data_IF_495733384703
#
_entry.id   IF_495733384703
#
_cell.length_a   1.000
_cell.length_b   1.000
_cell.length_c   1.000
_cell.angle_alpha   90.00
_cell.angle_beta   90.00
_cell.angle_gamma   90.00
#
_symmetry.space_group_name_H-M   'P 1'
#
loop_
_entity.id
_entity.type
_entity.pdbx_description
1 polymer ?
#
# COMPACT_ATOMS: atom_id res chain seq x y z
N UNK A 1 -2.79 0.29 -11.40
CA UNK A 1 -1.76 1.81 -10.63
C UNK A 1 -0.76 2.10 -11.75
N UNK A 2 -0.66 3.15 -12.58
CA UNK A 2 0.65 3.27 -13.60
C UNK A 2 1.43 4.10 -12.16
N UNK A 3 2.78 3.46 -12.35
CA UNK A 3 3.76 4.13 -11.97
C UNK A 3 4.28 4.88 -12.96
N UNK A 4 4.28 6.68 -12.38
CA UNK A 4 4.87 7.53 -13.65
C UNK A 4 6.15 7.04 -13.39
N UNK A 5 6.39 7.81 -15.33
CA UNK A 5 7.88 7.19 -16.15
C UNK A 5 8.75 8.52 -15.28
N UNK A 6 10.04 8.54 -15.08
CA UNK A 6 10.77 9.38 -15.33
C UNK A 6 10.98 9.63 -13.32
N UNK A 7 11.65 8.26 -12.47
CA UNK A 7 11.94 8.34 -11.63
C UNK A 7 13.48 8.11 -11.45
N UNK A 8 14.14 8.99 -10.26
CA UNK A 8 15.53 8.54 -10.28
C UNK A 8 16.03 7.51 -10.10
N UNK A 9 17.21 6.73 -11.07
CA UNK A 9 17.58 5.51 -10.65
C UNK A 9 18.67 5.87 -9.36
N UNK A 10 18.90 4.74 -8.36
CA UNK A 10 17.80 3.68 -8.31
C UNK A 10 16.62 2.99 -8.29
N UNK A 11 15.77 2.73 -9.03
CA UNK A 11 14.51 2.37 -8.33
C UNK A 11 14.37 0.97 -7.27
N UNK A 12 13.59 1.52 -6.35
CA UNK A 12 13.66 0.06 -5.36
C UNK A 12 11.99 -0.15 -4.91
N UNK A 13 12.02 -1.98 -5.47
CA UNK A 13 10.99 -2.50 -4.71
C UNK A 13 11.14 -3.78 -3.75
N UNK A 14 10.11 -3.90 -3.26
CA UNK A 14 10.02 -5.67 -2.23
C UNK A 14 9.03 -6.24 -2.44
N UNK A 15 9.24 -7.24 -2.12
CA UNK A 15 8.11 -8.26 -2.37
C UNK A 15 8.17 -9.06 -1.04
N UNK A 16 7.04 -9.16 0.07
CA UNK A 16 7.21 -10.19 1.33
C UNK A 16 6.67 -11.43 0.57
N UNK A 17 6.72 -12.71 0.21
CA UNK A 17 6.41 -13.59 -0.20
C UNK A 17 6.27 -14.40 1.21
N UNK A 18 4.69 -14.55 1.08
CA UNK A 18 3.96 -15.37 2.63
C UNK A 18 3.21 -16.69 2.32
N UNK A 19 2.65 -17.30 3.14
CA UNK A 19 2.02 -18.46 3.17
C UNK A 19 0.61 -18.74 1.94
N UNK A 20 0.40 -17.38 1.96
CA UNK A 20 -1.13 -17.29 0.72
C UNK A 20 -0.85 -18.73 -0.38
N UNK A 21 0.04 -19.15 -0.42
CA UNK A 21 0.05 -20.23 -1.60
C UNK A 21 -0.02 -21.59 -0.74
N UNK A 22 0.25 -22.41 -1.35
CA UNK A 22 0.39 -24.40 -1.26
C UNK A 22 1.31 -24.04 0.00
N UNK A 23 1.41 -25.51 0.85
CA UNK A 23 2.50 -25.65 1.41
C UNK A 23 4.04 -25.70 0.33
N UNK A 24 4.74 -25.61 1.11
CA UNK A 24 5.91 -25.72 0.21
C UNK A 24 6.59 -26.94 -0.47
N UNK A 25 5.88 -28.01 -0.46
CA UNK A 25 6.36 -29.48 -1.16
C UNK A 25 4.59 -29.29 -2.47
N UNK A 26 4.23 -28.26 -2.36
CA UNK A 26 2.98 -28.35 -3.28
C UNK A 26 1.39 -29.24 -3.41
N UNK A 27 1.95 -29.82 -2.40
CA UNK A 27 0.48 -31.10 -1.70
C UNK A 27 -0.84 -29.65 -1.08
N UNK A 28 -1.67 -31.19 -0.87
CA UNK A 28 -3.06 -30.89 -0.12
C UNK A 28 -2.96 -30.17 1.65
N UNK A 29 -1.93 -30.77 2.05
CA UNK A 29 -1.93 -31.09 3.48
C UNK A 29 -1.47 -30.03 4.10
N UNK A 30 -2.13 -29.69 5.82
CA UNK A 30 -1.57 -28.49 6.78
C UNK A 30 0.63 -28.75 6.61
N UNK A 31 0.86 -28.11 6.15
CA UNK A 31 2.24 -28.00 6.81
C UNK A 31 3.22 -26.58 6.51
N UNK A 32 3.90 -26.26 7.33
CA UNK A 32 4.65 -25.15 6.95
C UNK A 32 4.80 -24.13 5.77
N UNK A 33 4.46 -23.27 5.80
CA UNK A 33 4.42 -22.34 4.44
C UNK A 33 5.65 -21.55 4.27
N UNK A 34 6.26 -21.86 3.02
CA UNK A 34 7.28 -20.90 2.71
C UNK A 34 7.15 -19.00 2.48
N UNK A 35 8.33 -18.58 3.22
CA UNK A 35 7.99 -17.07 3.41
C UNK A 35 9.38 -16.42 3.30
N UNK A 36 9.47 -15.26 2.64
CA UNK A 36 11.07 -14.72 2.23
C UNK A 36 10.63 -13.11 1.76
N UNK A 37 11.75 -12.88 1.32
CA UNK A 37 11.78 -11.30 0.85
C UNK A 37 12.48 -11.52 -0.38
N UNK A 38 12.20 -10.38 -1.47
CA UNK A 38 12.76 -10.50 -2.89
C UNK A 38 12.53 -9.09 -2.66
N UNK A 39 14.02 -8.38 -3.19
CA UNK A 39 14.15 -6.88 -3.43
C UNK A 39 14.57 -6.66 -4.92
N UNK A 40 14.08 -5.98 -5.49
CA UNK A 40 14.89 -5.50 -6.68
C UNK A 40 14.89 -3.52 -6.20
N UNK A 41 15.92 -3.52 -7.15
CA UNK A 41 16.66 -2.60 -7.39
C UNK A 41 16.99 -2.18 -9.37
N UNK A 42 16.17 -1.63 -9.52
CA UNK A 42 16.34 -1.14 -10.99
C UNK A 42 17.44 0.01 -11.02
N UNK A 43 18.67 -0.40 -11.74
CA UNK A 43 19.81 0.82 -11.79
C UNK A 43 19.81 1.68 -12.87
N UNK A 44 19.27 1.25 -14.11
CA UNK A 44 19.09 1.85 -14.82
C UNK A 44 17.69 2.02 -15.96
N UNK A 45 17.78 2.24 -17.03
CA UNK A 45 16.42 2.06 -17.69
C UNK A 45 16.23 0.50 -17.97
N UNK A 46 17.98 0.10 -18.72
CA UNK A 46 17.95 -1.84 -19.08
C UNK A 46 17.86 -2.72 -17.87
N UNK A 47 18.21 -2.12 -16.69
CA UNK A 47 18.57 -3.43 -15.35
C UNK A 47 17.98 -3.43 -14.39
N UNK A 48 17.53 -4.45 -14.11
CA UNK A 48 16.96 -4.53 -12.40
C UNK A 48 17.98 -5.76 -11.55
N UNK A 49 18.14 -5.69 -10.57
CA UNK A 49 19.44 -5.99 -9.74
C UNK A 49 17.78 -6.88 -8.70
N UNK A 50 18.04 -8.26 -8.51
CA UNK A 50 16.56 -8.66 -7.84
C UNK A 50 17.29 -9.55 -6.86
N UNK A 51 17.44 -9.28 -5.58
CA UNK A 51 18.26 -10.18 -4.55
C UNK A 51 16.69 -10.88 -3.68
N UNK A 52 17.13 -12.37 -2.71
CA UNK A 52 16.20 -12.96 -2.92
C UNK A 52 16.66 -13.90 -1.57
N UNK A 53 15.81 -13.88 -0.31
CA UNK A 53 16.27 -14.97 1.29
C UNK A 53 15.13 -15.61 1.21
N UNK A 54 14.22 -16.72 0.59
CA UNK A 54 13.38 -17.17 0.80
C UNK A 54 13.60 -19.11 1.96
N UNK A 55 12.65 -18.98 2.89
CA UNK A 55 12.96 -19.86 3.64
C UNK A 55 11.50 -20.94 3.67
N UNK A 56 11.96 -22.36 4.01
CA UNK A 56 10.92 -23.54 4.12
C UNK A 56 10.73 -24.18 3.25
N UNK A 57 11.70 -24.55 1.38
CA UNK A 57 11.65 -24.72 0.19
C UNK A 57 12.03 -26.42 0.70
N UNK A 58 11.29 -26.93 -0.42
CA UNK A 58 12.02 -28.55 -0.36
C UNK A 58 13.59 -28.24 -0.74
N UNK A 59 14.43 -29.45 -0.73
CA UNK A 59 15.40 -29.67 -1.90
C UNK A 59 15.23 -29.62 -3.45
N UNK A 60 16.29 -29.01 -4.00
CA UNK A 60 15.73 -29.17 -5.68
C UNK A 60 15.59 -27.37 -6.19
N UNK A 61 15.27 -27.09 -7.57
CA UNK A 61 14.72 -25.99 -8.13
C UNK A 61 13.13 -26.17 -7.75
N UNK A 62 13.13 -24.08 -7.54
CA UNK A 62 11.80 -23.54 -7.30
C UNK A 62 11.64 -22.53 -8.19
N UNK A 63 10.63 -22.55 -9.09
CA UNK A 63 10.38 -21.94 -10.53
C UNK A 63 9.69 -20.27 -9.97
N UNK A 64 10.34 -19.22 -10.32
CA UNK A 64 10.63 -17.96 -9.63
C UNK A 64 9.89 -17.24 -10.75
N UNK A 65 8.58 -16.56 -10.35
CA UNK A 65 8.16 -15.86 -11.42
C UNK A 65 7.47 -14.61 -10.72
N UNK A 66 7.40 -13.31 -11.79
CA UNK A 66 5.92 -12.62 -11.85
C UNK A 66 4.98 -12.57 -12.54
N UNK A 67 3.68 -12.85 -11.51
CA UNK A 67 2.49 -13.14 -12.37
C UNK A 67 1.60 -11.66 -12.46
N UNK A 68 0.93 -11.59 -13.16
CA UNK A 68 0.00 -10.63 -13.73
C UNK A 68 -0.69 -9.67 -12.54
N UNK A 69 -1.59 -9.99 -11.55
CA UNK A 69 -2.25 -8.90 -10.76
C UNK A 69 -1.95 -9.87 -9.28
N UNK A 70 -2.12 -9.07 -8.18
CA UNK A 70 -1.42 -9.21 -6.92
C UNK A 70 -2.84 -9.31 -6.05
N UNK A 71 -3.74 -10.23 -6.59
CA UNK A 71 -4.68 -10.90 -6.23
C UNK A 71 -5.00 -12.15 -5.48
N UNK A 72 -5.24 -12.34 -4.41
CA UNK A 72 -4.96 -13.14 -3.51
C UNK A 72 -6.01 -13.96 -2.68
N UNK A 73 -7.44 -13.33 -3.09
CA UNK A 73 -8.92 -13.64 -2.69
C UNK A 73 -9.28 -15.41 -2.71
N UNK A 74 -8.38 -15.68 -3.66
CA UNK A 74 -8.06 -17.14 -3.80
C UNK A 74 -6.73 -18.15 -3.49
N UNK A 75 -5.98 -17.48 -2.35
CA UNK A 75 -4.51 -17.44 -2.24
C UNK A 75 -3.85 -17.27 -3.39
N UNK A 76 -2.75 -17.67 -4.08
CA UNK A 76 -2.49 -17.14 -4.69
C UNK A 76 -2.19 -17.71 -6.48
N UNK A 77 -3.53 -18.65 -6.00
CA UNK A 77 -4.19 -19.16 -7.71
C UNK A 77 -4.79 -17.77 -8.29
N UNK A 78 -5.39 -16.91 -7.24
CA UNK A 78 -5.91 -15.43 -8.15
C UNK A 78 -4.88 -14.42 -8.61
N UNK A 79 -3.59 -14.69 -8.60
CA UNK A 79 -2.82 -13.83 -9.23
C UNK A 79 -2.37 -14.14 -10.49
N UNK A 80 -3.27 -14.15 -11.55
CA UNK A 80 -3.25 -14.68 -13.11
C UNK A 80 -2.02 -15.45 -13.36
N UNK A 81 -1.81 -15.28 -14.70
CA UNK A 81 -0.44 -15.89 -15.25
C UNK A 81 0.21 -15.46 -15.28
N UNK A 82 1.43 -15.46 -15.48
CA UNK A 82 2.80 -14.77 -15.88
C UNK A 82 2.58 -13.49 -16.41
N UNK A 83 3.10 -12.88 -16.22
CA UNK A 83 3.20 -11.14 -16.52
C UNK A 83 3.65 -11.17 -17.92
N UNK A 84 2.79 -11.32 -18.73
CA UNK A 84 3.09 -11.16 -20.31
C UNK A 84 2.81 -9.94 -21.45
N UNK A 85 3.24 -8.82 -20.68
CA UNK A 85 2.64 -7.56 -22.21
C UNK A 85 2.47 -7.83 -23.07
N UNK A 86 3.59 -8.40 -23.37
CA UNK A 86 4.13 -8.84 -25.03
C UNK A 86 3.55 -9.87 -25.72
N UNK A 87 2.31 -10.87 -25.01
CA UNK A 87 1.67 -11.90 -25.89
C UNK A 87 2.82 -12.95 -26.28
N UNK A 88 3.99 -13.05 -25.74
CA UNK A 88 5.12 -14.34 -26.11
C UNK A 88 4.82 -15.70 -25.55
N UNK A 89 5.98 -16.70 -25.74
CA UNK A 89 5.74 -17.95 -25.33
C UNK A 89 6.32 -17.54 -23.79
N UNK A 90 6.68 -18.71 -22.96
CA UNK A 90 7.39 -18.86 -21.72
C UNK A 90 9.29 -18.85 -22.19
N UNK A 91 9.85 -18.79 -21.29
CA UNK A 91 11.15 -19.31 -21.38
C UNK A 91 12.24 -18.59 -20.49
N UNK A 92 13.38 -19.31 -20.69
CA UNK A 92 14.59 -18.57 -19.79
C UNK A 92 14.65 -17.30 -20.02
N UNK A 93 15.58 -16.72 -19.36
CA UNK A 93 15.54 -15.02 -18.34
C UNK A 93 16.68 -14.42 -19.28
N UNK A 94 17.44 -15.21 -20.12
CA UNK A 94 18.21 -14.51 -21.53
C UNK A 94 17.64 -15.19 -22.48
N UNK A 95 16.79 -15.37 -23.04
CA UNK A 95 15.61 -15.72 -23.78
C UNK A 95 15.39 -14.45 -24.91
N UNK A 96 15.42 -14.49 -25.53
CA UNK A 96 14.48 -13.23 -26.61
C UNK A 96 12.81 -13.52 -26.37
N UNK A 97 12.66 -15.21 -26.75
CA UNK A 97 11.61 -15.32 -26.37
C UNK A 97 11.00 -15.82 -24.98
N UNK A 98 10.15 -14.71 -24.26
CA UNK A 98 10.06 -15.35 -23.10
C UNK A 98 8.79 -13.77 -22.08
N UNK A 99 8.03 -14.66 -21.01
CA UNK A 99 7.22 -13.50 -20.81
C UNK A 99 8.02 -12.49 -19.79
N UNK A 100 7.64 -11.36 -19.64
CA UNK A 100 8.52 -10.45 -18.82
C UNK A 100 8.38 -10.71 -17.77
N UNK A 101 7.79 -11.97 -17.03
CA UNK A 101 7.29 -12.34 -15.85
C UNK A 101 8.78 -13.56 -15.43
N UNK A 102 9.19 -13.84 -15.93
CA UNK A 102 9.97 -15.42 -15.95
C UNK A 102 11.41 -14.94 -15.81
N UNK A 103 11.65 -15.21 -14.14
CA UNK A 103 12.99 -15.33 -13.91
C UNK A 103 13.55 -16.56 -13.14
N UNK A 104 12.81 -17.76 -14.22
CA UNK A 104 13.92 -19.11 -14.08
C UNK A 104 13.59 -19.81 -12.83
N UNK A 105 14.50 -19.98 -12.46
CA UNK A 105 14.48 -20.91 -11.00
C UNK A 105 15.51 -20.52 -9.85
N UNK A 106 14.89 -20.52 -8.55
CA UNK A 106 15.63 -20.33 -7.27
C UNK A 106 16.30 -21.77 -6.68
N UNK A 107 17.21 -22.16 -6.15
CA UNK A 107 17.58 -23.21 -5.44
C UNK A 107 18.12 -22.97 -3.83
N UNK A 108 17.24 -24.11 -2.91
CA UNK A 108 17.65 -23.55 -1.84
C UNK A 108 18.77 -24.41 -1.27
N UNK A 109 19.40 -23.97 -0.41
CA UNK A 109 20.35 -24.67 0.73
C UNK A 109 19.70 -26.01 1.16
N UNK A 110 20.94 -26.82 1.67
CA UNK A 110 20.38 -28.04 2.71
C UNK A 110 20.04 -27.79 3.98
N UNK A 111 19.40 -26.38 4.34
CA UNK A 111 18.59 -25.64 5.48
C UNK A 111 17.61 -25.01 4.91
N UNK A 112 17.04 -25.61 3.45
CA UNK A 112 15.52 -25.18 2.77
C UNK A 112 15.75 -23.55 2.80
N UNK A 113 16.79 -23.23 2.38
CA UNK A 113 16.72 -21.18 2.64
C UNK A 113 17.44 -20.97 1.03
N UNK A 114 16.57 -20.52 -0.21
CA UNK A 114 17.03 -20.08 -1.20
C UNK A 114 17.71 -18.79 -0.86
N UNK A 115 18.72 -18.26 -1.30
CA UNK A 115 19.82 -17.03 -0.95
C UNK A 115 20.23 -16.79 -2.18
N UNK A 116 19.96 -15.32 -3.24
CA UNK A 116 20.81 -15.34 -4.32
C UNK A 116 20.13 -14.02 -4.55
N UNK A 117 21.00 -13.77 -5.87
CA UNK A 117 20.79 -12.24 -6.92
C UNK A 117 20.55 -12.73 -8.09
N UNK A 118 19.77 -11.75 -8.89
CA UNK A 118 20.03 -12.25 -10.58
C UNK A 118 19.44 -10.72 -11.28
N UNK A 119 20.11 -10.75 -12.38
CA UNK A 119 20.10 -9.30 -12.74
C UNK A 119 19.15 -9.68 -14.26
N UNK A 120 18.08 -8.55 -14.34
CA UNK A 120 17.02 -8.94 -15.45
C UNK A 120 17.14 -7.80 -15.77
N UNK A 121 16.75 -8.06 -17.50
CA UNK A 121 16.26 -6.33 -18.74
C UNK A 121 15.31 -6.12 -18.71
N UNK A 122 14.21 -7.07 -18.59
CA UNK A 122 12.70 -7.04 -18.69
C UNK A 122 11.74 -6.51 -17.79
N UNK A 123 12.21 -6.91 -16.34
CA UNK A 123 11.96 -5.86 -15.16
C UNK A 123 12.00 -4.92 -15.26
N UNK A 124 11.22 -4.06 -15.10
CA UNK A 124 10.95 -2.78 -14.80
C UNK A 124 10.05 -2.17 -13.42
N UNK A 125 10.65 -1.43 -12.77
CA UNK A 125 9.78 -0.60 -11.57
C UNK A 125 8.95 0.22 -11.96
N UNK A 126 9.19 0.92 -13.15
CA UNK A 126 8.31 2.17 -13.25
C UNK A 126 7.52 2.09 -15.00
N UNK A 127 7.50 2.79 -15.31
CA UNK A 127 6.60 2.76 -16.60
C UNK A 127 5.24 2.04 -17.03
N UNK A 128 5.00 1.99 -18.75
CA UNK A 128 4.04 1.17 -18.94
C UNK A 128 4.01 -0.72 -18.25
N UNK A 129 5.39 -1.16 -18.18
CA UNK A 129 5.83 -1.99 -18.17
C UNK A 129 6.12 -2.72 -16.61
N UNK A 130 5.52 -2.14 -15.87
CA UNK A 130 6.37 -1.73 -14.75
C UNK A 130 5.57 -3.00 -14.15
N UNK A 131 6.48 -3.89 -12.95
CA UNK A 131 6.16 -4.63 -12.41
C UNK A 131 5.64 -4.41 -10.73
N UNK A 132 5.64 -2.92 -10.53
CA UNK A 132 5.33 -2.77 -9.04
C UNK A 132 3.58 -3.02 -9.19
N UNK A 133 3.04 -3.44 -8.21
CA UNK A 133 1.80 -3.92 -7.79
C UNK A 133 1.68 -4.94 -8.53
N UNK A 134 1.57 -5.52 -9.12
CA UNK A 134 1.82 -7.34 -9.80
C UNK A 134 2.28 -8.11 -8.32
N UNK A 135 2.52 -9.52 -8.37
CA UNK A 135 2.97 -10.38 -7.19
C UNK A 135 4.04 -10.88 -7.98
N UNK A 136 5.11 -11.22 -6.93
CA UNK A 136 5.85 -12.72 -6.83
C UNK A 136 5.55 -13.79 -6.43
N UNK A 137 5.72 -14.33 -7.27
CA UNK A 137 5.63 -16.01 -7.22
C UNK A 137 6.83 -16.99 -7.00
N UNK A 138 6.63 -18.14 -6.19
CA UNK A 138 7.51 -19.00 -6.19
C UNK A 138 6.88 -20.73 -6.10
N UNK A 139 6.96 -21.22 -6.80
CA UNK A 139 6.52 -22.27 -7.56
C UNK A 139 6.96 -23.73 -7.12
N UNK A 140 6.52 -25.17 -6.69
CA UNK A 140 7.14 -26.14 -5.74
C UNK A 140 7.82 -27.14 -6.95
N UNK A 141 7.80 -26.79 -8.06
CA UNK A 141 8.12 -27.81 -9.12
C UNK A 141 9.38 -26.92 -10.03
N UNK A 142 10.39 -27.70 -10.68
CA UNK A 142 11.65 -26.69 -11.38
C UNK A 142 10.46 -25.82 -12.85
N UNK A 143 11.09 -24.85 -13.32
CA UNK A 143 10.47 -24.15 -14.50
C UNK A 143 11.75 -24.73 -15.17
N UNK A 144 11.17 -25.59 -16.39
CA UNK A 144 11.56 -26.29 -17.29
C UNK A 144 12.17 -24.90 -18.45
N UNK A 145 12.17 -23.58 -18.43
CA UNK A 145 12.53 -22.85 -18.99
C UNK A 145 11.68 -22.75 -20.35
N UNK A 146 10.54 -23.45 -20.88
CA UNK A 146 9.57 -23.57 -21.79
C UNK A 146 10.94 -24.24 -22.87
N UNK A 147 11.58 -25.23 -22.18
CA UNK A 147 12.15 -26.07 -23.24
C UNK A 147 12.10 -27.96 -22.85
N UNK A 148 10.54 -27.83 -22.22
CA UNK A 148 10.14 -29.42 -22.31
C UNK A 148 9.22 -29.00 -23.32
N UNK A 149 9.57 -30.72 -23.42
CA UNK A 149 8.66 -31.28 -24.54
C UNK A 149 7.00 -31.81 -24.21
N UNK A 150 7.29 -31.53 -23.34
CA UNK A 150 5.50 -31.83 -21.90
C UNK A 150 5.54 -33.80 -22.22
N UNK A 151 6.34 -34.61 -22.56
CA UNK A 151 6.86 -35.55 -22.63
C UNK A 151 6.81 -36.47 -21.31
N UNK A 152 7.03 -35.87 -19.99
CA UNK A 152 6.62 -36.27 -18.76
C UNK A 152 5.26 -36.72 -17.82
N UNK A 153 5.19 -37.58 -17.87
CA UNK A 153 3.63 -38.03 -17.19
C UNK A 153 3.34 -37.77 -16.12
N UNK A 154 2.61 -36.42 -15.65
CA UNK A 154 2.13 -36.35 -14.83
C UNK A 154 0.74 -35.92 -14.88
N UNK A 155 -0.21 -36.19 -13.95
CA UNK A 155 -1.89 -35.43 -14.41
C UNK A 155 -2.23 -33.97 -13.31
N UNK A 156 -2.57 -33.12 -14.48
CA UNK A 156 -2.95 -33.25 -15.57
C UNK A 156 -1.93 -33.14 -16.91
N UNK A 157 -1.41 -33.63 -17.70
CA UNK A 157 -0.51 -33.27 -18.85
C UNK A 157 -1.01 -32.77 -20.01
N UNK A 158 -0.42 -31.04 -20.07
CA UNK A 158 -0.95 -30.69 -20.93
C UNK A 158 -0.01 -30.52 -22.70
N UNK A 159 -0.20 -30.96 -23.26
CA UNK A 159 0.36 -30.79 -24.82
C UNK A 159 1.43 -29.71 -24.80
N UNK A 160 2.94 -29.66 -25.24
CA UNK A 160 3.65 -28.32 -25.34
C UNK A 160 3.11 -27.46 -24.54
N UNK A 161 2.01 -27.26 -24.19
CA UNK A 161 1.38 -25.98 -23.64
C UNK A 161 1.99 -25.38 -22.15
N UNK A 162 1.54 -26.20 -21.50
CA UNK A 162 2.75 -26.17 -19.67
C UNK A 162 3.74 -25.85 -19.82
N UNK A 163 4.81 -26.24 -20.52
CA UNK A 163 6.39 -25.69 -20.82
C UNK A 163 6.15 -24.15 -21.55
N UNK A 164 5.17 -23.51 -22.12
CA UNK A 164 5.37 -22.74 -23.31
C UNK A 164 4.72 -21.86 -22.15
N UNK A 165 3.54 -21.93 -21.33
CA UNK A 165 2.63 -21.05 -20.87
C UNK A 165 3.18 -20.70 -19.03
N UNK A 166 3.97 -22.08 -18.81
CA UNK A 166 4.43 -21.67 -17.28
C UNK A 166 5.70 -22.55 -16.59
N UNK A 167 6.40 -22.90 -17.87
CA UNK A 167 7.65 -23.92 -17.68
C UNK A 167 7.34 -25.23 -16.68
N UNK A 168 6.40 -25.71 -16.82
CA UNK A 168 5.99 -26.88 -15.99
C UNK A 168 6.27 -26.60 -14.40
N UNK A 169 6.39 -25.58 -13.98
CA UNK A 169 6.61 -25.41 -12.81
C UNK A 169 5.96 -25.23 -11.17
N UNK A 170 4.77 -26.16 -12.14
CA UNK A 170 3.50 -27.08 -10.82
C UNK A 170 3.37 -26.17 -9.72
N UNK A 171 3.00 -26.55 -8.54
CA UNK A 171 2.25 -25.63 -7.48
C UNK A 171 2.65 -24.25 -7.66
N UNK A 172 1.43 -23.29 -6.87
CA UNK A 172 2.02 -21.90 -6.58
C UNK A 172 1.97 -22.04 -4.87
N UNK A 173 3.27 -21.96 -4.24
CA UNK A 173 3.94 -22.16 -3.11
C UNK A 173 4.11 -21.17 -2.12
N UNK A 174 4.18 -19.24 -2.72
CA UNK A 174 4.29 -18.59 -1.77
C UNK A 174 4.19 -17.27 -2.87
N UNK A 175 3.59 -16.38 -2.33
CA UNK A 175 3.39 -15.14 -3.33
C UNK A 175 3.22 -14.16 -2.40
N UNK A 176 3.37 -12.72 -3.18
CA UNK A 176 3.67 -11.77 -2.40
C UNK A 176 3.20 -10.36 -3.29
N UNK A 177 2.70 -9.27 -3.11
CA UNK A 177 2.86 -8.09 -3.81
C UNK A 177 3.88 -7.21 -4.12
N UNK A 178 4.52 -6.62 -5.33
CA UNK A 178 5.54 -5.59 -5.33
C UNK A 178 5.48 -4.53 -4.98
N UNK A 179 5.84 -4.12 -4.19
CA UNK A 179 5.37 -2.86 -3.82
C UNK A 179 7.01 -1.38 -3.74
N UNK A 180 7.16 -0.87 -4.62
CA UNK A 180 8.34 -0.14 -4.45
C UNK A 180 8.50 0.31 -2.65
N UNK A 181 10.14 -0.03 -2.61
CA UNK A 181 10.40 -0.06 -1.14
C UNK A 181 10.59 1.31 -1.14
N UNK A 182 10.04 2.27 -0.72
CA UNK A 182 9.83 3.14 -0.76
C UNK A 182 9.95 4.37 -2.13
N UNK A 183 8.90 4.94 -2.45
CA UNK A 183 9.12 5.64 -3.11
C UNK A 183 9.79 6.42 -2.49
N UNK A 184 10.79 7.14 -3.17
CA UNK A 184 11.85 7.54 -2.67
C UNK A 184 12.15 8.26 -1.62
N UNK A 185 12.30 7.62 0.29
CA UNK A 185 12.50 8.27 1.22
C UNK A 185 13.49 9.32 0.94
N UNK A 186 12.99 10.66 1.65
CA UNK A 186 11.44 10.80 2.59
C UNK A 186 10.21 10.61 1.43
N UNK A 187 9.33 10.08 1.54
CA UNK A 187 7.77 10.23 0.73
C UNK A 187 7.32 11.72 1.23
N UNK A 188 7.03 12.48 0.29
CA UNK A 188 6.65 13.45 0.95
C UNK A 188 5.26 14.00 -0.02
N UNK A 189 4.31 14.53 0.71
CA UNK A 189 3.36 14.79 0.39
C UNK A 189 2.43 16.04 1.05
N UNK A 190 1.69 16.74 0.09
CA UNK A 190 1.12 18.28 0.88
C UNK A 190 -0.39 18.35 0.51
N UNK A 191 -1.08 19.18 1.66
CA UNK A 191 -2.64 19.07 1.39
C UNK A 191 -2.70 20.79 1.96
N UNK A 192 -3.43 21.86 0.98
CA UNK A 192 -3.44 22.99 0.93
C UNK A 192 -5.08 22.85 1.04
N UNK A 193 -5.32 23.41 2.33
CA UNK A 193 -6.62 23.44 3.14
C UNK A 193 -7.22 24.55 3.01
N UNK A 194 -8.47 24.67 2.35
CA UNK A 194 -9.37 25.90 2.08
C UNK A 194 -10.90 26.23 2.79
N UNK A 195 -11.32 26.82 2.27
CA UNK A 195 -12.76 27.31 2.38
C UNK A 195 -13.89 26.46 1.52
N UNK A 196 -13.80 25.20 1.25
CA UNK A 196 -14.73 24.71 0.79
C UNK A 196 -15.41 23.54 2.33
N UNK A 197 -14.99 24.12 3.11
CA UNK A 197 -16.19 24.32 4.36
C UNK A 197 -16.66 24.63 5.21
N UNK A 198 -17.55 25.03 6.30
CA UNK A 198 -18.23 26.06 7.00
C UNK A 198 -17.13 27.18 7.76
N UNK A 199 -17.85 28.20 7.86
CA UNK A 199 -16.94 29.48 8.59
C UNK A 199 -16.32 28.75 9.72
N UNK A 200 -15.41 29.45 9.69
CA UNK A 200 -14.23 28.94 10.96
C UNK A 200 -14.53 28.42 12.65
N UNK A 201 -15.76 29.09 12.82
CA UNK A 201 -16.09 29.24 14.11
C UNK A 201 -17.76 28.16 14.05
N UNK A 202 -17.71 27.05 12.69
CA UNK A 202 -18.84 26.33 12.76
C UNK A 202 -20.12 26.43 12.24
N UNK A 203 -19.93 28.00 12.20
CA UNK A 203 -21.57 28.74 12.06
C UNK A 203 -22.21 28.47 11.07
N UNK A 204 -23.18 29.11 10.54
CA UNK A 204 -23.91 29.34 8.93
C UNK A 204 -24.16 30.57 8.06
N UNK A 205 -22.78 31.63 9.16
CA UNK A 205 -23.30 32.88 8.40
C UNK A 205 -21.72 32.76 7.76
N UNK A 206 -21.86 34.41 6.59
CA UNK A 206 -21.07 34.26 6.03
C UNK A 206 -19.92 34.88 6.57
N UNK A 207 -18.34 34.00 6.97
CA UNK A 207 -17.28 34.34 7.41
C UNK A 207 -15.80 33.94 6.57
N UNK A 208 -14.78 34.77 7.07
CA UNK A 208 -13.50 34.65 6.58
C UNK A 208 -13.20 32.92 6.53
N UNK A 209 -13.05 32.03 5.95
CA UNK A 209 -12.88 30.97 5.92
C UNK A 209 -11.22 30.60 6.41
N UNK A 210 -11.11 29.18 6.89
CA UNK A 210 -9.81 28.55 7.26
C UNK A 210 -8.88 28.35 6.32
N UNK A 211 -7.77 28.52 6.40
CA UNK A 211 -6.53 28.37 5.51
C UNK A 211 -5.42 27.95 5.81
N UNK A 212 -5.02 27.19 5.36
CA UNK A 212 -3.50 26.35 5.50
C UNK A 212 -2.82 25.16 4.59
N UNK A 213 -1.73 25.08 5.05
CA UNK A 213 -0.57 23.92 4.52
C UNK A 213 -0.39 22.78 5.53
N UNK A 214 -0.34 21.76 5.38
CA UNK A 214 -0.07 20.40 5.49
C UNK A 214 0.81 19.77 4.76
N UNK A 215 2.23 19.40 5.51
CA UNK A 215 3.14 18.74 4.82
C UNK A 215 2.71 17.54 5.45
N UNK A 216 3.50 16.68 4.64
CA UNK A 216 3.70 15.14 5.10
C UNK A 216 4.94 14.68 4.45
N UNK A 217 5.88 14.01 5.66
CA UNK A 217 7.32 13.52 5.41
C UNK A 217 7.45 11.85 6.18
N UNK A 218 7.17 11.26 5.17
CA UNK A 218 7.52 9.38 6.06
C UNK A 218 9.06 9.56 5.43
N UNK A 219 9.97 9.10 6.78
CA UNK A 219 10.96 8.86 6.02
C UNK A 219 11.29 7.35 6.27
N UNK A 220 10.52 6.33 6.79
CA UNK A 220 10.75 5.20 6.78
C UNK A 220 9.08 4.38 6.76
N UNK A 221 8.78 2.89 6.97
CA UNK A 221 7.41 2.33 7.31
C UNK A 221 6.99 2.59 8.80
N UNK A 222 7.34 3.08 9.55
CA UNK A 222 7.31 3.26 10.78
C UNK A 222 6.20 4.11 11.32
N UNK A 223 6.98 5.26 10.52
CA UNK A 223 6.57 7.08 11.04
C UNK A 223 5.77 7.95 9.97
N UNK A 224 4.78 8.70 10.00
CA UNK A 224 4.74 9.71 9.12
C UNK A 224 5.38 11.40 10.24
N UNK A 225 5.77 12.06 9.54
CA UNK A 225 5.82 13.64 10.11
C UNK A 225 4.94 14.60 9.47
N UNK A 226 4.15 15.04 10.46
CA UNK A 226 3.03 16.27 9.15
C UNK A 226 3.43 17.41 10.50
N UNK A 227 3.90 18.46 9.18
CA UNK A 227 3.50 19.83 9.30
C UNK A 227 2.77 20.72 8.92
N UNK A 228 2.55 21.45 9.96
CA UNK A 228 1.38 22.24 9.42
C UNK A 228 1.39 23.60 9.98
N UNK A 229 0.46 24.62 9.02
CA UNK A 229 0.45 25.54 9.66
C UNK A 229 -0.92 26.54 9.13
N UNK A 230 -1.98 26.99 9.66
CA UNK A 230 -3.09 26.81 9.57
C UNK A 230 -3.78 28.37 10.22
N UNK A 231 -4.26 28.97 9.63
CA UNK A 231 -4.67 30.74 10.30
C UNK A 231 -6.48 30.80 9.60
N UNK A 232 -6.53 31.62 10.38
CA UNK A 232 -8.35 32.07 10.73
C UNK A 232 -8.83 31.38 11.39
N UNK A 233 -8.70 30.36 12.34
CA UNK A 233 -8.80 29.64 13.47
C UNK A 233 -9.42 30.44 14.81
N UNK A 234 -10.48 29.58 15.75
CA UNK A 234 -10.61 30.35 16.79
C UNK A 234 -9.51 29.85 18.01
N UNK A 235 -9.16 30.79 18.58
CA UNK A 235 -8.08 30.05 19.73
C UNK A 235 -9.04 28.36 20.32
N UNK A 236 -7.93 27.82 20.52
CA UNK A 236 -7.97 26.81 21.35
C UNK A 236 -7.63 25.40 20.35
N UNK A 237 -8.32 24.60 20.83
CA UNK A 237 -8.40 23.36 19.89
C UNK A 237 -8.98 22.74 19.25
N UNK A 238 -8.86 22.35 17.78
CA UNK A 238 -9.42 21.69 16.94
C UNK A 238 -9.37 20.57 16.86
N UNK A 239 -9.97 19.42 15.67
CA UNK A 239 -10.34 18.07 15.81
C UNK A 239 -9.35 18.37 14.19
N UNK A 240 -8.63 17.09 14.06
CA UNK A 240 -7.67 17.35 13.11
C UNK A 240 -7.64 15.81 12.57
N UNK A 241 -8.32 15.44 11.17
CA UNK A 241 -8.54 14.17 10.50
C UNK A 241 -8.27 13.84 9.32
N UNK A 242 -7.98 12.67 8.69
CA UNK A 242 -7.57 12.44 7.48
C UNK A 242 -9.45 11.27 7.38
N UNK A 243 -9.97 12.36 6.60
CA UNK A 243 -11.00 11.65 6.06
C UNK A 243 -11.14 10.54 4.93
N UNK A 244 -12.17 9.89 4.29
CA UNK A 244 -12.06 8.73 3.18
C UNK A 244 -11.51 9.24 2.11
N UNK A 245 -12.61 10.21 1.72
CA UNK A 245 -12.48 10.83 0.22
C UNK A 245 -11.90 12.33 -0.30
N UNK A 246 -11.54 12.87 -1.18
CA UNK A 246 -11.16 13.94 -1.35
C UNK A 246 -12.31 14.28 -2.35
N UNK A 247 -13.69 14.09 -2.46
CA UNK A 247 -15.02 14.53 -2.94
C UNK A 247 -15.04 15.85 -2.10
N UNK A 248 -15.33 16.85 -2.87
CA UNK A 248 -15.57 18.12 -2.60
C UNK A 248 -16.77 18.62 -2.77
N UNK A 249 -17.49 17.91 -3.56
CA UNK A 249 -18.68 18.23 -4.64
C UNK A 249 -19.80 19.26 -3.62
N UNK A 250 -20.14 19.03 -2.39
CA UNK A 250 -20.88 19.46 -1.41
C UNK A 250 -20.17 19.99 -0.32
N UNK A 251 -18.40 20.93 -0.86
CA UNK A 251 -17.62 21.06 0.24
C UNK A 251 -17.12 20.05 1.06
N UNK A 252 -16.83 20.19 1.91
CA UNK A 252 -15.82 19.27 2.83
C UNK A 252 -17.01 18.10 3.36
N UNK A 253 -17.97 18.38 3.55
CA UNK A 253 -19.24 17.08 3.63
C UNK A 253 -19.00 16.12 3.06
N UNK A 254 -19.03 16.29 1.68
CA UNK A 254 -19.46 15.07 0.72
C UNK A 254 -17.27 13.92 0.40
N UNK A 255 -16.69 14.20 1.73
CA UNK A 255 -15.35 13.81 1.92
C UNK A 255 -15.50 12.10 2.74
N UNK A 256 -16.98 11.64 3.27
CA UNK A 256 -16.97 10.88 3.52
C UNK A 256 -16.88 10.57 5.45
N UNK A 257 -16.55 9.79 5.81
CA UNK A 257 -16.25 9.84 7.36
C UNK A 257 -14.51 9.85 7.61
N UNK A 258 -14.49 10.02 9.06
CA UNK A 258 -12.93 9.39 8.55
C UNK A 258 -12.16 7.79 8.34
N UNK A 259 -11.12 8.20 7.84
CA UNK A 259 -10.61 7.19 7.05
C UNK A 259 -9.91 5.64 8.19
N UNK A 260 -11.41 4.93 8.19
CA UNK A 260 -11.06 3.84 8.81
C UNK A 260 -10.88 2.21 7.96
N UNK A 261 -9.94 1.33 7.11
CA UNK A 261 -10.00 0.47 6.47
C UNK A 261 -10.31 -0.78 7.53
N UNK A 262 -9.76 -0.72 8.88
CA UNK A 262 -9.87 -1.84 9.66
C UNK A 262 -11.12 -1.64 10.59
N UNK A 263 -11.95 -0.82 10.65
CA UNK A 263 -13.46 -1.06 10.78
C UNK A 263 -13.11 -0.95 12.36
N UNK A 264 -12.43 -0.26 12.77
CA UNK A 264 -12.36 0.47 13.86
C UNK A 264 -12.86 1.15 14.58
N UNK A 265 -13.19 1.42 15.98
CA UNK A 265 -13.69 3.16 16.82
C UNK A 265 -12.71 3.84 16.82
N UNK A 266 -12.97 5.06 16.57
CA UNK A 266 -12.36 6.44 16.86
C UNK A 266 -11.77 6.20 18.33
N UNK A 267 -10.02 6.88 18.30
CA UNK A 267 -9.77 7.00 19.55
C UNK A 267 -8.62 8.07 19.41
N UNK A 268 -7.58 8.16 20.37
CA UNK A 268 -6.29 9.04 19.84
C UNK A 268 -5.49 8.52 19.53
N UNK A 269 -4.72 9.33 19.16
CA UNK A 269 -3.34 9.09 18.02
C UNK A 269 -1.98 7.82 18.97
N UNK A 270 -2.45 7.49 19.78
CA UNK A 270 -1.38 6.81 20.64
C UNK A 270 -2.68 5.28 20.90
N UNK A 271 -3.84 5.12 20.63
CA UNK A 271 -4.44 3.97 21.21
C UNK A 271 -4.52 2.76 19.82
N UNK A 272 -4.57 1.65 20.27
CA UNK A 272 -4.78 0.57 19.09
C UNK A 272 -6.05 0.73 18.83
N UNK A 273 -7.23 1.05 19.71
CA UNK A 273 -8.18 1.07 19.13
C UNK A 273 -8.69 2.57 18.02
N UNK A 274 -8.23 2.95 17.08
CA UNK A 274 -8.40 4.00 16.42
C UNK A 274 -8.85 3.82 15.11
N UNK A 275 -9.27 5.02 14.53
CA UNK A 275 -9.33 5.26 12.55
C UNK A 275 -7.70 5.10 12.43
N UNK A 276 -7.67 5.27 11.45
CA UNK A 276 -6.50 5.43 10.38
C UNK A 276 -6.33 7.07 10.26
N UNK A 277 -6.95 7.52 10.07
CA UNK A 277 -7.56 9.10 10.25
C UNK A 277 -7.40 9.33 10.84
N UNK A 278 -7.62 9.20 12.71
CA UNK A 278 -7.43 9.82 13.83
C UNK A 278 -6.29 10.82 14.27
N UNK A 279 -6.12 11.92 13.78
CA UNK A 279 -4.45 12.17 14.40
C UNK A 279 -4.64 13.45 15.46
N UNK A 280 -6.03 13.55 16.02
CA UNK A 280 -6.40 14.04 17.36
C UNK A 280 -6.52 15.53 17.27
N UNK A 281 -5.88 16.94 17.99
CA UNK A 281 -6.42 17.95 17.98
C UNK A 281 -4.82 19.01 17.46
N UNK A 282 -5.01 19.86 17.16
CA UNK A 282 -4.02 20.88 16.95
C UNK A 282 -4.54 22.12 17.65
N UNK A 283 -3.60 23.28 17.82
CA UNK A 283 -4.31 24.50 18.85
C UNK A 283 -3.81 25.79 17.89
N UNK A 284 -4.55 26.64 18.48
CA UNK A 284 -4.66 27.64 17.88
C UNK A 284 -4.44 28.93 18.99
N UNK A 285 -3.47 29.89 18.61
CA UNK A 285 -3.38 30.84 19.93
C UNK A 285 -3.92 31.74 19.72
N UNK A 286 -4.03 32.75 19.95
CA UNK A 286 -5.13 34.13 20.43
C UNK A 286 -5.24 35.43 19.05
N UNK A 287 -4.64 34.44 18.29
CA UNK A 287 -3.95 35.06 16.70
C UNK A 287 -4.59 34.46 15.21
N UNK A 288 -5.32 33.07 15.99
CA UNK A 288 -6.51 32.43 14.94
C UNK A 288 -4.94 31.62 14.21
N UNK A 289 -3.88 31.53 15.08
CA UNK A 289 -2.53 30.42 13.90
C UNK A 289 -2.87 29.06 15.01
N UNK A 290 -2.80 27.71 14.19
CA UNK A 290 -1.85 26.65 14.92
C UNK A 290 -0.96 26.44 13.59
N UNK A 291 0.32 26.51 14.27
CA UNK A 291 1.35 26.03 13.72
C UNK A 291 2.17 24.84 14.34
N UNK A 292 2.56 24.03 13.65
CA UNK A 292 3.31 22.86 14.20
C UNK A 292 3.49 21.58 14.01
N UNK A 293 4.29 20.45 14.19
CA UNK A 293 4.70 19.26 13.55
C UNK A 293 3.93 18.50 14.93
N UNK A 294 3.78 17.01 14.01
CA UNK A 294 3.16 15.53 14.91
C UNK A 294 3.97 14.37 14.06
N UNK A 295 4.19 13.39 14.74
CA UNK A 295 4.21 11.78 14.48
C UNK A 295 3.01 10.95 14.31
N UNK A 296 2.94 10.47 13.28
CA UNK A 296 2.09 9.28 13.48
C UNK A 296 2.12 7.78 12.88
N UNK A 297 2.13 7.15 13.47
CA UNK A 297 2.65 5.27 13.54
C UNK A 297 1.78 5.06 12.51
N UNK A 298 0.57 4.88 12.10
CA UNK A 298 -1.00 4.35 11.02
C UNK A 298 -0.48 5.05 9.93
N UNK A 299 -0.90 6.13 9.99
CA UNK A 299 -1.09 6.92 8.52
C UNK A 299 0.28 6.53 8.04
N UNK A 300 0.01 6.29 6.07
CA UNK A 300 1.14 6.13 5.11
C UNK A 300 0.63 6.43 3.94
N UNK A 301 2.12 7.06 3.64
CA UNK A 301 2.04 7.99 2.06
C UNK A 301 1.85 7.19 0.94
N UNK A 302 2.24 5.78 0.79
CA UNK A 302 2.03 4.84 -0.07
C UNK A 302 1.29 3.06 0.67
N UNK A 303 1.43 2.20 -0.37
CA UNK A 303 0.84 0.87 0.11
C UNK A 303 -0.50 0.65 -0.21
N UNK A 304 -1.37 -0.05 0.14
CA UNK A 304 -2.84 -0.38 0.21
C UNK A 304 -3.60 0.86 1.28
N UNK A 305 -2.89 0.86 2.36
CA UNK A 305 -3.61 1.76 2.95
C UNK A 305 -3.26 3.04 3.22
N UNK A 306 -2.64 3.36 1.94
CA UNK A 306 -2.42 5.29 1.62
C UNK A 306 -3.19 6.13 1.92
N UNK A 307 -2.85 7.35 2.40
CA UNK A 307 -3.61 8.40 2.71
C UNK A 307 -3.37 9.44 1.13
N UNK A 308 -2.49 9.16 0.71
CA UNK A 308 -2.69 9.95 -0.96
C UNK A 308 -3.85 9.77 -1.55
N UNK A 309 -4.72 10.78 -1.99
CA UNK A 309 -5.78 10.73 -2.77
C UNK A 309 -6.78 11.09 -1.70
N UNK A 310 -6.83 11.21 -0.35
CA UNK A 310 -7.93 11.18 0.58
C UNK A 310 -7.65 12.96 1.12
N UNK A 311 -8.47 13.22 2.07
CA UNK A 311 -8.56 14.61 1.91
C UNK A 311 -7.89 14.82 3.68
N UNK A 312 -7.17 15.76 4.24
CA UNK A 312 -7.31 16.56 5.34
C UNK A 312 -8.40 17.06 5.68
N UNK A 313 -9.06 17.28 7.15
CA UNK A 313 -10.43 17.90 7.65
C UNK A 313 -9.67 18.27 8.66
N UNK A 314 -10.01 19.70 9.04
CA UNK A 314 -10.03 20.44 10.28
C UNK A 314 -11.62 20.65 10.43
N UNK A 315 -12.01 20.59 11.97
CA UNK A 315 -13.00 20.98 12.90
C UNK A 315 -12.88 22.40 13.63
N UNK A 316 -14.51 22.33 13.62
CA UNK A 316 -14.59 23.41 14.45
C UNK A 316 -13.93 23.38 16.02
N UNK A 317 -14.67 22.39 16.70
CA UNK A 317 -14.60 21.77 17.78
C UNK A 317 -13.34 20.74 18.46
N UNK A 318 -12.70 20.56 19.64
CA UNK A 318 -11.94 20.00 20.02
C UNK A 318 -12.21 18.47 19.90
N UNK A 319 -11.88 17.46 19.36
CA UNK A 319 -11.66 16.41 19.30
C UNK A 319 -11.42 15.35 20.82
N UNK A 320 -12.22 14.69 21.22
CA UNK A 320 -12.86 14.12 22.75
C UNK A 320 -11.64 12.72 22.81
N UNK A 321 -11.18 12.61 21.65
CA UNK A 321 -10.91 11.25 21.45
C UNK A 321 -11.10 10.07 21.94
N UNK A 322 -12.25 9.69 21.45
CA UNK A 322 -13.07 8.52 21.76
C UNK A 322 -13.37 8.42 23.34
N UNK A 323 -13.02 9.68 23.79
CA UNK A 323 -13.47 9.35 25.68
C UNK A 323 -14.94 10.32 25.90
N UNK A 324 -15.42 10.78 25.03
CA UNK A 324 -16.72 11.62 25.99
C UNK A 324 -17.82 10.90 26.04
N UNK A 325 -18.37 11.23 26.92
CA UNK A 325 -19.79 10.93 27.48
C UNK A 325 -20.99 11.51 26.79
N UNK A 326 -20.28 11.76 25.80
CA UNK A 326 -21.55 12.81 24.79
C UNK A 326 -22.60 13.88 25.45
N UNK A 327 -22.11 14.64 26.64
CA UNK A 327 -22.42 15.54 26.78
C UNK A 327 -22.77 16.94 26.50
N UNK A 328 -21.89 17.31 25.24
CA UNK A 328 -21.69 18.14 24.25
C UNK A 328 -23.13 18.85 23.75
N UNK A 329 -23.52 20.18 23.97
CA UNK A 329 -24.69 20.75 23.55
C UNK A 329 -25.03 20.81 22.01
N UNK A 330 -25.88 20.16 21.50
CA UNK A 330 -26.24 21.02 19.69
C UNK A 330 -27.37 19.32 19.93
N UNK A 331 -28.24 19.57 18.87
CA UNK A 331 -29.80 18.32 18.58
C UNK A 331 -29.20 18.16 17.18
N UNK A 332 -29.72 16.38 17.27
CA UNK A 332 -29.94 15.92 17.85
C UNK A 332 -28.57 15.00 18.85
N UNK A 333 -28.84 14.94 19.81
CA UNK A 333 -27.75 13.91 20.43
C UNK A 333 -27.76 12.81 20.10
N UNK A 334 -26.97 11.72 20.12
CA UNK A 334 -26.92 10.30 19.58
C UNK A 334 -26.22 9.27 20.72
N UNK A 335 -26.41 9.12 21.81
CA UNK A 335 -26.05 8.11 22.88
C UNK A 335 -24.78 7.61 22.39
N UNK A 336 -23.57 8.11 22.98
CA UNK A 336 -22.16 7.18 23.01
C UNK A 336 -21.69 7.22 21.90
N UNK A 337 -22.22 7.41 20.72
CA UNK A 337 -21.90 6.71 19.39
C UNK A 337 -21.09 7.86 18.49
N UNK A 338 -21.26 9.26 18.95
CA UNK A 338 -20.59 10.57 17.84
C UNK A 338 -19.29 10.70 18.70
N UNK A 339 -18.82 10.50 19.64
CA UNK A 339 -17.59 10.25 20.54
C UNK A 339 -16.97 9.04 19.82
N UNK A 340 -17.18 7.78 19.84
CA UNK A 340 -16.85 6.75 19.42
C UNK A 340 -16.56 6.56 17.68
N UNK A 341 -17.17 7.46 17.39
CA UNK A 341 -17.18 7.41 15.82
C UNK A 341 -16.71 8.93 15.00
N UNK A 342 -16.43 10.01 15.52
CA UNK A 342 -16.16 11.33 15.06
C UNK A 342 -15.46 12.23 16.44
N UNK A 343 -15.09 11.63 17.34
CA UNK A 343 -14.66 12.17 18.58
C UNK A 343 -15.60 13.97 18.80
N UNK A 344 -16.54 13.85 18.56
CA UNK A 344 -17.37 15.08 18.73
C UNK A 344 -16.65 16.26 18.04
N UNK A 345 -15.82 16.34 17.68
CA UNK A 345 -14.93 17.69 16.95
C UNK A 345 -16.33 18.45 16.32
N UNK A 346 -17.58 17.98 16.38
CA UNK A 346 -18.41 18.99 15.04
C UNK A 346 -17.96 19.40 13.82
N UNK A 347 -18.65 20.58 13.53
CA UNK A 347 -18.45 20.97 11.87
C UNK A 347 -17.30 20.86 11.03
N UNK A 348 -16.97 20.70 9.99
CA UNK A 348 -15.88 20.39 9.00
C UNK A 348 -15.86 21.99 8.38
N UNK A 349 -14.39 22.58 9.01
CA UNK A 349 -14.17 23.91 8.70
C UNK A 349 -13.07 24.31 7.40
N UNK A 350 -12.23 23.23 7.11
CA UNK A 350 -11.35 23.25 5.96
C UNK A 350 -11.17 21.96 5.83
N UNK A 351 -10.92 21.60 4.52
CA UNK A 351 -10.26 20.68 3.93
C UNK A 351 -10.20 20.48 2.34
N UNK A 352 -9.00 19.40 2.36
CA UNK A 352 -7.93 19.65 0.86
C UNK A 352 -7.43 17.66 0.65
N UNK A 353 -7.14 17.77 -0.45
CA UNK A 353 -6.92 16.61 -1.03
C UNK A 353 -5.32 16.69 -0.51
N UNK A 354 -4.69 15.31 0.01
CA UNK A 354 -3.49 14.88 0.26
C UNK A 354 -2.88 14.44 -0.88
N UNK A 355 -1.91 15.02 -1.69
CA UNK A 355 -1.39 15.01 -2.95
C UNK A 355 0.14 14.47 -2.51
N UNK A 356 0.61 13.70 -3.44
CA UNK A 356 2.28 13.08 -3.57
C UNK A 356 2.96 14.75 -4.02
N UNK A 357 3.89 15.17 -3.28
CA UNK A 357 4.48 16.55 -3.44
C UNK A 357 6.06 16.42 -4.30
#
# INVERSE_FOLDING_TARGET
MEVAAGMPYPITAVCVVGPEGKPCGGGAEAAPGCTGVVNFEQIDADTCKISYEIKGLTPGKHGFHVHEFADFTNGCTSAGPHYNPFKKTHGAPEDEERHVGDLGNIEPGEDGVAKGELVDKLIKLEGEYTVVGRSMMVHADPDDLGTGDNSEPGPPPVNGKASKATGNAGARIACGKILLSGGAYPLKATCTVGPEGKPCHGGAEAAPGCTGIINFEQSDDDTCRIFYRITGLTPGKHGFHIHEKADFSNGCNSAGPHYNPFKKTHGAPEDEERHVGDLGNIEAGEDGVAAGQMTDKLIKLAGEFSVIGRSMMVHADPDDLGTGDNSEPGPPPVNGKASKATGNAGARIACGEIKLA
#
